data_IF_472043597004
#
_entry.id   IF_472043597004
#
_cell.length_a   1.000
_cell.length_b   1.000
_cell.length_c   1.000
_cell.angle_alpha   90.00
_cell.angle_beta   90.00
_cell.angle_gamma   90.00
#
_symmetry.space_group_name_H-M   'P 1'
#
loop_
_entity.id
_entity.type
_entity.pdbx_description
1 polymer ?
#
# COMPACT_ATOMS: atom_id res chain seq x y z
N UNK A 1 -5.14 4.96 -5.67
CA UNK A 1 -3.88 3.78 -4.67
C UNK A 1 -2.86 4.65 -4.24
N UNK A 2 -2.61 4.73 -2.67
CA UNK A 2 -1.07 5.18 -2.43
C UNK A 2 -0.69 4.35 -1.92
N UNK A 3 0.56 4.36 -1.93
CA UNK A 3 2.01 2.93 -1.18
C UNK A 3 2.87 3.89 -0.80
N UNK A 4 2.90 3.36 0.49
CA UNK A 4 4.18 4.08 1.26
C UNK A 4 5.38 2.88 1.55
N UNK A 5 6.20 3.66 0.63
CA UNK A 5 7.48 2.49 0.80
C UNK A 5 8.00 2.64 1.75
N UNK A 6 8.76 1.69 2.96
CA UNK A 6 9.57 1.49 4.22
C UNK A 6 11.25 2.65 3.74
N UNK A 7 11.21 3.59 3.68
CA UNK A 7 12.74 4.16 3.49
C UNK A 7 13.82 3.54 4.44
N UNK A 8 13.45 2.90 5.72
CA UNK A 8 14.41 2.59 6.55
C UNK A 8 15.08 1.34 6.37
N UNK A 9 14.61 0.85 5.21
CA UNK A 9 15.06 -0.88 4.12
C UNK A 9 15.66 -0.16 2.87
N UNK A 10 17.54 -1.07 2.84
CA UNK A 10 17.62 -1.33 1.50
C UNK A 10 16.96 -1.80 0.66
N UNK A 11 16.47 -1.23 -0.37
CA UNK A 11 15.77 -2.03 -1.26
C UNK A 11 15.73 -1.17 -2.68
N UNK A 12 16.41 -2.10 -3.65
CA UNK A 12 16.62 -1.84 -4.88
C UNK A 12 15.36 -1.11 -6.06
N UNK A 13 14.89 -0.51 -6.41
CA UNK A 13 14.29 -0.19 -7.45
C UNK A 13 13.40 -1.69 -7.94
N UNK A 14 14.09 -2.55 -8.41
CA UNK A 14 13.31 -3.46 -8.82
C UNK A 14 12.27 -4.22 -7.44
N UNK A 15 13.15 -4.26 -6.45
CA UNK A 15 12.42 -4.87 -5.44
C UNK A 15 11.46 -4.06 -4.81
N UNK A 16 11.39 -2.42 -4.92
CA UNK A 16 10.27 -1.52 -4.30
C UNK A 16 9.33 -1.96 -5.25
N UNK A 17 9.42 -2.08 -6.74
CA UNK A 17 8.12 -1.52 -7.67
C UNK A 17 8.07 -3.17 -7.69
N UNK A 18 8.50 -4.57 -7.10
CA UNK A 18 7.76 -5.94 -6.76
C UNK A 18 6.52 -5.68 -5.78
N UNK A 19 6.73 -4.88 -4.19
CA UNK A 19 6.63 -4.61 -3.33
C UNK A 19 5.23 -3.76 -3.40
N UNK A 20 5.33 -2.82 -4.58
CA UNK A 20 4.30 -1.88 -4.77
C UNK A 20 2.86 -2.63 -5.58
N UNK A 21 3.70 -3.43 -6.36
CA UNK A 21 2.61 -4.05 -7.02
C UNK A 21 2.32 -5.17 -6.64
N UNK A 22 2.63 -5.80 -4.98
CA UNK A 22 2.15 -6.66 -4.28
C UNK A 22 0.80 -6.03 -3.83
N UNK A 23 0.90 -4.88 -3.36
CA UNK A 23 -0.20 -3.83 -2.93
C UNK A 23 -1.06 -3.59 -3.46
N UNK A 24 -1.00 -3.14 -4.54
CA UNK A 24 -2.09 -2.74 -5.71
C UNK A 24 -2.42 -4.12 -5.86
N UNK A 25 -2.03 -5.31 -6.31
CA UNK A 25 -3.13 -6.43 -6.35
C UNK A 25 -3.76 -6.70 -5.67
N UNK A 26 -3.49 -6.72 -4.01
CA UNK A 26 -4.14 -6.54 -2.77
C UNK A 26 -5.45 -5.53 -2.73
N UNK A 27 -4.65 -4.95 -2.57
CA UNK A 27 -5.58 -3.38 -2.98
C UNK A 27 -6.88 -3.74 -3.84
N UNK A 28 -6.60 -4.32 -5.20
CA UNK A 28 -7.88 -4.87 -6.08
C UNK A 28 -8.35 -5.69 -5.87
N UNK A 29 -8.07 -6.80 -5.73
CA UNK A 29 -8.90 -8.03 -5.04
C UNK A 29 -9.60 -7.86 -4.01
N UNK A 30 -9.30 -6.53 -2.94
CA UNK A 30 -10.14 -6.11 -2.15
C UNK A 30 -11.23 -5.06 -2.48
N UNK A 31 -11.02 -4.27 -3.61
CA UNK A 31 -12.26 -3.63 -4.34
C UNK A 31 -12.87 -3.94 -4.93
N UNK A 32 -12.65 -5.29 -5.81
CA UNK A 32 -13.71 -6.28 -6.14
C UNK A 32 -14.52 -6.58 -5.57
N UNK A 33 -14.05 -7.11 -4.01
CA UNK A 33 -14.87 -7.99 -2.88
C UNK A 33 -15.84 -7.21 -2.56
N UNK A 34 -15.27 -5.95 -2.18
CA UNK A 34 -15.95 -4.84 -0.72
C UNK A 34 -16.20 -3.70 -1.50
N UNK A 35 -15.98 -3.15 -2.53
CA UNK A 35 -16.18 -1.71 -3.05
C UNK A 35 -16.01 -1.73 -4.35
N UNK A 36 -17.01 -2.79 -5.21
CA UNK A 36 -17.05 -2.68 -7.13
C UNK A 36 -17.30 -1.36 -7.38
N UNK A 37 -18.17 -0.26 -7.12
CA UNK A 37 -18.14 0.57 -7.66
C UNK A 37 -16.95 2.22 -7.39
N UNK A 38 -16.37 1.88 -6.58
CA UNK A 38 -15.21 2.43 -6.07
C UNK A 38 -14.06 1.98 -6.99
N UNK A 39 -13.81 0.66 -7.14
CA UNK A 39 -13.31 0.04 -8.40
C UNK A 39 -13.62 0.79 -9.55
N UNK A 40 -14.34 0.63 -10.26
CA UNK A 40 -15.12 1.21 -11.35
C UNK A 40 -14.73 2.81 -11.35
N UNK A 41 -14.90 3.99 -10.53
CA UNK A 41 -14.92 5.05 -10.65
C UNK A 41 -13.10 5.35 -10.56
N UNK A 42 -12.12 4.60 -9.99
CA UNK A 42 -11.05 4.35 -9.86
C UNK A 42 -10.32 3.97 -11.59
N UNK A 43 -10.78 3.07 -11.89
CA UNK A 43 -10.44 2.48 -13.85
C UNK A 43 -10.93 3.37 -14.47
N UNK A 44 -11.95 4.33 -14.37
CA UNK A 44 -12.19 5.12 -14.74
C UNK A 44 -11.64 6.52 -14.82
N UNK A 45 -11.09 6.82 -14.03
CA UNK A 45 -10.47 7.65 -13.65
C UNK A 45 -8.33 7.72 -13.84
N UNK A 46 -8.31 6.67 -14.28
CA UNK A 46 -6.90 6.31 -14.90
C UNK A 46 -6.33 5.57 -14.19
N UNK A 47 -6.48 5.06 -13.55
CA UNK A 47 -6.12 3.78 -12.19
C UNK A 47 -4.95 4.46 -11.35
N UNK A 48 -5.08 6.09 -11.47
CA UNK A 48 -4.08 6.35 -9.97
C UNK A 48 -3.08 6.07 -8.98
N UNK A 49 -2.10 5.69 -9.00
CA UNK A 49 -1.10 5.04 -8.15
C UNK A 49 0.11 6.05 -7.89
N UNK A 50 0.50 6.08 -6.60
CA UNK A 50 1.29 7.44 -6.17
C UNK A 50 2.01 6.75 -4.84
N UNK A 51 3.13 6.83 -5.39
CA UNK A 51 4.17 5.89 -4.45
C UNK A 51 5.28 6.85 -3.71
N UNK A 52 4.91 7.16 -2.09
CA UNK A 52 5.58 8.18 -1.88
C UNK A 52 6.56 7.07 -0.43
N UNK A 53 7.51 8.08 -0.20
CA UNK A 53 8.48 6.67 0.86
C UNK A 53 8.21 7.10 2.13
N UNK A 54 8.32 6.12 3.15
CA UNK A 54 7.97 6.69 4.63
C UNK A 54 9.41 6.57 5.55
N UNK A 55 9.45 7.10 6.64
CA UNK A 55 10.87 7.07 6.88
C UNK A 55 11.24 5.70 8.05
N UNK A 56 10.43 5.03 8.33
CA UNK A 56 10.59 4.00 9.15
C UNK A 56 9.22 2.71 9.20
N UNK A 57 10.03 1.64 9.74
CA UNK A 57 8.35 1.00 10.25
C UNK A 57 7.51 1.44 10.76
N UNK A 58 8.22 1.76 12.12
CA UNK A 58 6.89 2.69 12.77
C UNK A 58 5.84 3.82 12.21
N UNK A 59 6.52 4.49 11.28
CA UNK A 59 5.64 5.41 10.67
C UNK A 59 4.38 4.74 10.17
N UNK A 60 4.92 3.78 8.94
CA UNK A 60 4.28 2.92 8.43
C UNK A 60 2.94 2.05 9.25
N UNK A 61 3.33 1.52 10.49
CA UNK A 61 2.74 1.12 11.10
C UNK A 61 1.03 1.47 11.46
N UNK A 62 1.96 3.62 12.26
CA UNK A 62 1.31 4.04 12.48
C UNK A 62 0.06 5.07 11.40
N UNK A 63 0.48 4.50 10.14
CA UNK A 63 -0.03 5.00 9.01
C UNK A 63 -1.10 3.87 8.81
N UNK A 64 -0.86 2.73 9.24
CA UNK A 64 -2.00 1.65 8.87
C UNK A 64 -2.75 1.52 9.96
N UNK A 65 -2.55 2.02 11.34
CA UNK A 65 -3.36 2.20 12.38
C UNK A 65 -4.67 3.09 12.03
N UNK A 66 -3.90 4.21 11.93
CA UNK A 66 -4.80 5.38 11.58
C UNK A 66 -5.98 5.56 10.21
N UNK A 67 -5.34 4.99 9.28
CA UNK A 67 -6.41 4.57 8.21
C UNK A 67 -7.11 3.32 8.38
N UNK A 68 -6.59 2.28 9.37
CA UNK A 68 -8.35 1.46 9.77
C UNK A 68 -9.27 2.29 10.63
N UNK A 69 -9.64 3.32 11.13
CA UNK A 69 -9.99 4.50 12.19
C UNK A 69 -11.05 4.48 11.36
N UNK A 70 -11.66 4.60 9.71
CA UNK A 70 -12.04 4.70 8.87
C UNK A 70 -12.33 3.58 8.01
N UNK A 71 -13.53 2.73 8.21
CA UNK A 71 -13.69 1.76 8.17
C UNK A 71 -13.86 1.65 6.06
N UNK A 72 -13.94 2.94 5.21
CA UNK A 72 -13.93 3.03 3.57
C UNK A 72 -13.09 3.13 3.25
N UNK A 73 -11.56 3.05 4.37
CA UNK A 73 -10.24 3.19 3.77
C UNK A 73 -9.38 1.64 3.79
N UNK A 74 -9.11 1.07 2.65
CA UNK A 74 -8.98 -0.14 2.27
C UNK A 74 -7.19 -0.06 2.77
N UNK A 75 -6.47 -1.16 2.96
CA UNK A 75 -5.22 -1.38 3.90
C UNK A 75 -4.63 -2.33 3.11
N UNK A 76 -2.98 -2.46 2.48
CA UNK A 76 -2.26 -3.68 2.16
C UNK A 76 -1.17 -3.42 2.96
N UNK A 77 -0.66 -4.60 4.05
CA UNK A 77 0.46 -4.45 4.64
C UNK A 77 1.61 -5.76 3.87
N UNK A 78 2.71 -5.08 3.25
CA UNK A 78 3.72 -6.46 2.63
C UNK A 78 4.62 -6.21 3.36
N UNK A 79 5.09 -7.51 3.55
CA UNK A 79 6.20 -8.14 4.29
C UNK A 79 6.82 -8.72 3.19
N UNK A 80 8.20 -8.86 3.76
CA UNK A 80 9.60 -9.52 2.83
C UNK A 80 8.95 -11.07 3.30
N UNK A 81 9.55 -12.00 1.92
CA UNK A 81 9.48 -13.19 2.39
C UNK A 81 10.58 -14.25 2.80
N UNK A 82 11.79 -12.88 2.39
CA UNK A 82 13.06 -13.13 2.88
C UNK A 82 13.83 -14.05 2.10
N UNK A 83 13.34 -14.07 0.83
CA UNK A 83 13.97 -14.65 -0.35
C UNK A 83 14.78 -13.48 -1.31
N UNK A 84 15.16 -12.63 -0.99
CA UNK A 84 15.55 -11.68 -1.63
C UNK A 84 16.67 -10.63 -1.03
N UNK A 85 16.87 -9.17 -0.60
CA UNK A 85 18.05 -8.29 -0.17
C UNK A 85 17.52 -8.36 0.92
N UNK A 86 16.26 -8.26 1.65
CA UNK A 86 16.13 -8.37 2.90
C UNK A 86 15.70 -9.05 3.96
N UNK A 87 15.64 -8.95 5.24
CA UNK A 87 15.17 -10.00 6.55
C UNK A 87 14.19 -10.25 6.00
N UNK A 88 13.11 -11.37 6.51
CA UNK A 88 12.32 -12.18 6.31
C UNK A 88 11.43 -11.36 7.40
N UNK A 89 9.72 -11.17 6.81
CA UNK A 89 9.04 -10.43 7.96
C UNK A 89 9.39 -9.01 7.97
N UNK A 90 10.48 -8.47 7.19
CA UNK A 90 10.34 -6.99 6.90
C UNK A 90 9.29 -5.91 6.73
N UNK A 91 8.58 -5.23 6.83
CA UNK A 91 7.53 -4.47 6.27
C UNK A 91 7.41 -3.83 5.87
N UNK A 92 7.81 -3.86 4.22
CA UNK A 92 8.04 -3.02 3.31
C UNK A 92 7.47 -1.79 2.25
N UNK A 93 6.06 -2.26 2.06
CA UNK A 93 4.90 -1.35 1.77
C UNK A 93 3.63 -1.39 2.51
N UNK A 94 3.24 -0.16 2.09
CA UNK A 94 1.62 -0.08 3.06
C UNK A 94 0.82 0.58 1.83
N UNK A 95 -0.24 -0.53 1.51
CA UNK A 95 -0.89 0.42 0.31
C UNK A 95 -2.27 0.79 0.79
N UNK A 96 -2.74 2.19 0.53
CA UNK A 96 -3.70 2.37 1.09
C UNK A 96 -4.68 3.29 -0.45
N UNK A 97 -6.39 2.50 0.00
CA UNK A 97 -7.16 3.14 -1.07
C UNK A 97 -8.28 3.56 -0.63
N UNK A 98 -8.65 5.09 -1.09
CA UNK A 98 -9.47 6.04 -0.12
C UNK A 98 -9.39 7.17 -1.39
N UNK A 99 -10.58 8.06 -1.26
CA UNK A 99 -10.88 9.16 -1.85
C UNK A 99 -9.14 10.06 -1.42
N UNK A 100 -9.38 11.26 -1.89
CA UNK A 100 -8.60 12.12 -1.27
C UNK A 100 -8.82 12.88 -0.11
N UNK A 101 -9.98 12.89 0.42
CA UNK A 101 -10.49 13.52 1.73
C UNK A 101 -10.27 12.53 2.23
N UNK A 102 -10.33 11.29 2.29
CA UNK A 102 -10.26 10.15 3.05
C UNK A 102 -8.73 10.14 3.85
N UNK A 103 -7.64 10.18 2.77
CA UNK A 103 -6.48 9.88 2.74
C UNK A 103 -5.60 10.98 3.66
N UNK A 104 -6.27 12.48 3.55
CA UNK A 104 -5.76 13.60 3.81
C UNK A 104 -5.66 13.56 5.54
#
# INVERSE_FOLDING_TARGET
MLFVVNGSLRMSSGKIAAQVAHAAVDLYKQLIKNQPEALEDWEEDGETKIVVRGQSTDELQTLEARAKENPLILTSVIEDAGRTEIQSGSLTCLGLFGTNEQLN
#
